data_IF_754476722542
#
_entry.id   IF_754476722542
#
_cell.length_a   1.000
_cell.length_b   1.000
_cell.length_c   1.000
_cell.angle_alpha   90.00
_cell.angle_beta   90.00
_cell.angle_gamma   90.00
#
_symmetry.space_group_name_H-M   'P 1'
#
loop_
_entity.id
_entity.type
_entity.pdbx_description
1 polymer ?
#
# COMPACT_ATOMS: atom_id res chain seq x y z
N UNK A 1 -13.28 -14.33 -67.84
CA UNK A 1 -14.19 -14.21 -66.66
C UNK A 1 -13.16 -14.86 -65.37
N UNK A 2 -12.82 -13.67 -64.38
CA UNK A 2 -13.58 -13.71 -63.20
C UNK A 2 -12.48 -14.56 -62.11
N UNK A 3 -11.57 -13.62 -61.60
CA UNK A 3 -10.19 -14.08 -60.76
C UNK A 3 -9.53 -13.36 -60.12
N UNK A 4 -9.46 -12.39 -61.04
CA UNK A 4 -7.96 -11.40 -60.27
C UNK A 4 -8.36 -10.13 -59.33
N UNK A 5 -9.79 -10.11 -59.07
CA UNK A 5 -11.12 -8.53 -59.03
C UNK A 5 -11.04 -8.72 -57.59
N UNK A 6 -10.99 -9.92 -56.86
CA UNK A 6 -11.42 -10.35 -55.45
C UNK A 6 -10.37 -10.24 -54.28
N UNK A 7 -9.01 -10.18 -54.62
CA UNK A 7 -7.62 -10.72 -53.88
C UNK A 7 -7.27 -9.11 -53.16
N UNK A 8 -8.02 -8.44 -53.94
CA UNK A 8 -7.55 -6.20 -53.50
C UNK A 8 -8.44 -5.94 -52.83
N UNK A 9 -9.66 -6.47 -52.55
CA UNK A 9 -10.64 -5.62 -51.40
C UNK A 9 -10.76 -6.55 -50.36
N UNK A 10 -9.95 -7.18 -50.02
CA UNK A 10 -9.30 -7.90 -48.74
C UNK A 10 -8.94 -7.17 -47.64
N UNK A 11 -7.89 -6.61 -48.19
CA UNK A 11 -6.44 -6.08 -47.21
C UNK A 11 -6.89 -4.59 -46.99
N UNK A 12 -7.88 -3.72 -47.40
CA UNK A 12 -8.15 -2.24 -47.34
C UNK A 12 -9.39 -2.22 -46.47
N UNK A 13 -10.06 -3.46 -45.67
CA UNK A 13 -10.83 -3.19 -44.86
C UNK A 13 -10.81 -3.38 -43.13
N UNK A 14 -9.07 -4.10 -43.39
CA UNK A 14 -8.58 -4.55 -41.95
C UNK A 14 -7.50 -2.97 -41.40
N UNK A 15 -7.68 -2.07 -42.08
CA UNK A 15 -7.24 -0.98 -41.42
C UNK A 15 -7.62 -0.08 -40.53
N UNK A 16 -8.95 -0.35 -40.06
CA UNK A 16 -9.69 0.51 -39.19
C UNK A 16 -10.12 -0.62 -37.88
N UNK A 17 -9.43 -1.68 -37.20
CA UNK A 17 -9.09 -2.04 -35.99
C UNK A 17 -7.59 -1.65 -35.56
N UNK A 18 -7.63 -0.31 -35.40
CA UNK A 18 -6.39 0.31 -34.56
C UNK A 18 -7.09 -0.14 -33.61
N UNK A 19 -6.71 -1.27 -32.66
CA UNK A 19 -6.69 -1.55 -31.12
C UNK A 19 -6.14 -0.55 -30.79
N UNK A 20 -6.85 0.66 -30.46
CA UNK A 20 -5.48 1.36 -29.22
C UNK A 20 -5.71 0.65 -27.87
N UNK A 21 -4.52 0.11 -28.05
CA UNK A 21 -3.93 -0.26 -26.54
C UNK A 21 -3.76 1.04 -25.81
N UNK A 22 -4.74 1.55 -25.02
CA UNK A 22 -4.42 2.39 -24.02
C UNK A 22 -3.63 1.71 -23.16
N UNK A 23 -2.30 2.12 -23.45
CA UNK A 23 -1.32 2.09 -21.99
C UNK A 23 -1.70 3.17 -21.45
N UNK A 24 -2.26 2.65 -20.36
CA UNK A 24 -2.80 3.46 -18.88
C UNK A 24 -0.91 3.48 -18.39
N UNK A 25 -0.69 5.60 -18.74
CA UNK A 25 0.02 5.61 -17.95
C UNK A 25 0.81 5.50 -16.94
N UNK A 26 1.25 5.23 -16.12
CA UNK A 26 1.60 5.10 -14.26
C UNK A 26 1.96 6.42 -13.95
N UNK A 27 0.78 6.86 -12.94
CA UNK A 27 1.58 8.21 -12.43
C UNK A 27 2.87 7.55 -11.63
N UNK A 28 4.11 7.99 -11.43
CA UNK A 28 4.94 7.43 -10.99
C UNK A 28 5.42 9.15 -9.65
N UNK A 29 5.77 8.74 -8.74
CA UNK A 29 6.07 9.71 -7.69
C UNK A 29 7.05 9.64 -6.58
N UNK A 30 8.05 10.61 -6.64
CA UNK A 30 9.17 10.29 -5.98
C UNK A 30 8.46 9.36 -4.28
N UNK A 31 9.36 8.90 -3.60
CA UNK A 31 9.57 8.46 -2.06
C UNK A 31 9.73 9.49 -1.07
N UNK A 32 10.26 9.20 0.60
CA UNK A 32 11.36 10.04 1.40
C UNK A 32 11.87 8.87 1.58
N UNK A 33 13.04 9.61 2.72
CA UNK A 33 13.93 8.99 3.51
C UNK A 33 14.28 9.74 4.83
N UNK A 34 13.10 10.30 5.45
CA UNK A 34 13.02 10.64 6.40
C UNK A 34 13.16 9.80 7.64
N UNK A 35 12.40 8.54 8.05
CA UNK A 35 11.98 7.59 8.69
C UNK A 35 11.20 7.94 9.90
N UNK A 36 11.46 8.79 10.91
CA UNK A 36 10.91 8.98 11.80
C UNK A 36 11.52 11.09 12.36
N UNK A 37 12.33 11.19 11.74
CA UNK A 37 12.39 12.65 11.78
C UNK A 37 11.50 13.58 11.06
N UNK A 38 10.90 14.91 11.29
CA UNK A 38 10.56 15.29 10.71
C UNK A 38 10.67 16.83 11.28
N UNK A 39 10.67 17.72 9.61
CA UNK A 39 10.40 19.05 9.71
C UNK A 39 9.09 19.75 9.51
N UNK A 40 9.06 20.83 10.70
CA UNK A 40 8.26 21.47 10.39
C UNK A 40 6.98 21.23 11.11
N UNK A 41 5.54 21.76 10.85
CA UNK A 41 4.63 21.72 11.64
C UNK A 41 3.90 20.50 11.05
N UNK A 42 2.79 19.56 11.69
CA UNK A 42 2.31 18.36 10.87
C UNK A 42 1.15 19.09 9.73
N UNK A 43 1.06 20.00 9.88
CA UNK A 43 0.25 20.48 9.09
C UNK A 43 0.96 20.66 7.62
N UNK A 44 2.62 21.21 7.69
CA UNK A 44 3.03 21.17 6.64
C UNK A 44 3.65 19.81 6.46
N UNK A 45 3.61 18.54 6.65
CA UNK A 45 3.93 17.29 6.44
C UNK A 45 2.73 16.97 5.92
N UNK A 46 1.66 17.18 6.26
CA UNK A 46 0.17 16.79 5.58
C UNK A 46 0.29 16.97 4.51
N UNK A 47 0.20 18.46 4.13
CA UNK A 47 0.47 19.20 2.92
C UNK A 47 1.23 18.89 1.87
N UNK A 48 2.48 18.64 2.38
CA UNK A 48 3.79 17.91 1.85
C UNK A 48 3.39 16.62 1.16
N UNK A 49 2.92 15.82 1.63
CA UNK A 49 2.64 14.26 1.29
C UNK A 49 1.10 14.34 0.23
N UNK A 50 -0.03 15.45 0.90
CA UNK A 50 -0.92 15.50 -0.23
C UNK A 50 -0.42 15.78 -1.12
N UNK A 51 0.44 16.72 -1.72
CA UNK A 51 0.57 17.19 -2.86
C UNK A 51 2.11 16.21 -3.59
N UNK A 52 2.61 15.42 -3.08
CA UNK A 52 3.18 14.18 -3.62
C UNK A 52 2.48 12.80 -4.02
N UNK A 53 1.85 12.80 -3.38
CA UNK A 53 1.17 11.60 -3.71
C UNK A 53 -0.13 11.42 -4.27
N UNK A 54 -0.75 12.78 -3.91
CA UNK A 54 -2.27 12.72 -5.04
C UNK A 54 -2.44 12.00 -6.38
N UNK A 55 -2.89 11.15 -6.46
CA UNK A 55 -3.25 10.54 -8.06
C UNK A 55 -1.48 9.60 -8.50
N UNK A 56 -1.38 9.59 -7.38
CA UNK A 56 0.31 8.69 -7.68
C UNK A 56 -0.12 7.19 -7.50
N UNK A 57 0.38 6.24 -8.16
CA UNK A 57 -0.24 4.96 -8.44
C UNK A 57 1.49 4.03 -8.09
N UNK A 58 2.84 4.61 -8.04
CA UNK A 58 4.15 4.00 -7.97
C UNK A 58 4.72 4.77 -6.93
N UNK A 59 5.34 4.53 -5.79
CA UNK A 59 6.02 5.79 -4.95
C UNK A 59 7.84 4.84 -5.50
N UNK A 60 8.51 5.57 -6.18
CA UNK A 60 9.53 5.26 -6.72
C UNK A 60 10.56 5.68 -5.02
N UNK A 61 10.88 4.87 -3.90
CA UNK A 61 11.58 5.47 -2.64
C UNK A 61 10.75 4.40 -1.65
N UNK A 62 10.55 5.28 -0.75
CA UNK A 62 9.49 4.84 0.38
C UNK A 62 8.80 6.01 0.90
N UNK A 63 7.44 4.85 1.31
CA UNK A 63 6.37 5.76 1.44
C UNK A 63 6.34 5.74 3.22
N UNK A 64 6.34 7.25 3.79
CA UNK A 64 6.30 7.60 4.99
C UNK A 64 5.13 7.99 5.39
N UNK A 65 4.20 7.59 6.36
CA UNK A 65 3.02 8.06 7.18
C UNK A 65 3.72 8.14 8.45
N UNK A 66 3.52 9.23 9.22
CA UNK A 66 4.20 9.48 10.43
C UNK A 66 3.67 11.02 11.18
N UNK A 67 3.00 10.51 12.27
CA UNK A 67 3.15 12.17 13.16
C UNK A 67 1.95 12.79 12.76
N UNK A 68 1.12 11.50 12.27
CA UNK A 68 -0.41 12.41 11.44
C UNK A 68 -1.79 12.57 12.79
N UNK A 69 -2.29 13.72 12.51
CA UNK A 69 -3.71 14.01 13.18
C UNK A 69 -4.73 12.81 12.85
N UNK A 70 -5.59 12.45 13.75
CA UNK A 70 -7.25 11.61 13.59
C UNK A 70 -7.94 11.82 12.26
N UNK A 71 -7.89 13.58 12.71
CA UNK A 71 -8.99 13.52 11.40
C UNK A 71 -8.36 14.21 10.13
N UNK A 72 -7.01 14.00 9.88
CA UNK A 72 -6.88 14.07 8.29
C UNK A 72 -7.29 13.05 7.75
N UNK A 73 -7.63 13.57 6.22
CA UNK A 73 -8.20 13.27 4.85
C UNK A 73 -7.18 12.45 3.89
N UNK A 74 -6.96 11.30 3.99
CA UNK A 74 -5.62 10.26 3.20
C UNK A 74 -6.69 9.75 1.82
N UNK A 75 -7.45 10.12 1.37
CA UNK A 75 -7.88 9.52 -0.02
C UNK A 75 -6.97 9.69 -1.38
N UNK A 76 -6.38 10.68 -1.10
CA UNK A 76 -5.59 11.13 -2.50
C UNK A 76 -4.04 9.53 -2.19
N UNK A 77 -3.95 8.74 -1.16
CA UNK A 77 -3.13 7.34 -1.19
C UNK A 77 -4.09 6.33 -1.84
N UNK A 78 -5.28 6.74 -2.01
CA UNK A 78 -6.07 5.29 -2.45
C UNK A 78 -5.73 4.44 -4.09
N UNK A 79 -5.16 5.50 -4.86
CA UNK A 79 -4.00 4.94 -6.28
C UNK A 79 -3.07 4.21 -6.01
N UNK A 80 -2.63 4.16 -4.98
CA UNK A 80 -0.95 3.80 -4.84
C UNK A 80 -1.14 2.45 -4.61
N UNK A 81 -0.44 1.70 -5.77
CA UNK A 81 -0.67 0.32 -5.85
C UNK A 81 1.09 -0.44 -5.72
N UNK A 82 1.62 0.43 -6.00
CA UNK A 82 3.08 -0.19 -5.79
C UNK A 82 3.90 0.77 -4.85
N UNK A 83 5.00 0.26 -3.94
CA UNK A 83 5.72 1.32 -3.41
C UNK A 83 7.74 0.12 -3.67
N UNK A 84 8.56 0.99 -3.68
CA UNK A 84 9.48 -0.08 -4.57
C UNK A 84 10.60 0.38 -3.27
N UNK A 85 10.55 0.84 -2.34
CA UNK A 85 11.36 0.98 -0.75
C UNK A 85 10.51 -0.10 -0.05
N UNK A 86 10.86 0.40 0.88
CA UNK A 86 9.93 0.62 2.49
C UNK A 86 8.54 1.31 2.39
N UNK A 87 7.40 0.97 3.44
CA UNK A 87 6.27 1.32 3.77
C UNK A 87 6.85 1.63 5.45
N UNK A 88 6.66 2.55 5.87
CA UNK A 88 6.81 3.42 7.13
C UNK A 88 5.22 3.88 7.63
N UNK A 89 4.55 3.42 8.57
CA UNK A 89 3.29 3.93 9.04
C UNK A 89 3.73 3.83 11.00
N UNK A 90 3.78 5.34 11.11
CA UNK A 90 4.42 5.19 13.04
C UNK A 90 4.23 6.59 13.87
N UNK A 91 3.39 6.31 14.67
CA UNK A 91 3.02 7.36 15.37
C UNK A 91 2.03 8.09 14.85
N UNK A 92 1.17 7.57 14.13
CA UNK A 92 -0.39 8.31 13.46
C UNK A 92 -1.51 8.23 14.92
N UNK A 93 -2.48 8.97 14.25
CA UNK A 93 -3.65 8.60 15.08
C UNK A 93 -5.01 8.55 14.66
N UNK A 94 -4.79 8.32 13.25
CA UNK A 94 -6.02 7.96 12.03
C UNK A 94 -6.57 6.65 12.39
N UNK A 95 -7.56 6.24 11.92
CA UNK A 95 -8.22 4.96 11.92
C UNK A 95 -7.80 3.81 10.97
N UNK A 96 -7.90 4.23 9.61
CA UNK A 96 -7.42 3.67 8.54
C UNK A 96 -6.74 4.28 7.63
N UNK A 97 -5.73 3.74 6.44
CA UNK A 97 -5.55 4.24 5.63
C UNK A 97 -6.02 3.78 4.02
N UNK A 98 -6.19 4.60 3.35
CA UNK A 98 -7.03 3.90 2.18
C UNK A 98 -6.14 3.44 1.09
N UNK A 99 -5.54 2.01 1.39
CA UNK A 99 -3.96 1.00 0.44
C UNK A 99 -5.01 0.67 0.02
N UNK A 100 -5.95 0.24 -0.15
CA UNK A 100 -6.90 -1.20 -0.76
C UNK A 100 -6.17 -1.24 -2.33
N UNK A 101 -5.57 -0.62 -2.36
CA UNK A 101 -5.02 -0.67 -4.08
C UNK A 101 -3.78 -1.18 -3.97
N UNK A 102 -2.93 -0.76 -2.70
CA UNK A 102 -1.32 -1.43 -2.76
C UNK A 102 -1.25 -3.24 -2.86
N UNK A 103 -0.70 -3.58 -3.83
CA UNK A 103 -0.33 -4.53 -4.06
C UNK A 103 1.08 -5.49 -4.07
N UNK A 104 1.71 -4.65 -4.42
CA UNK A 104 3.44 -4.63 -4.03
C UNK A 104 4.27 -4.06 -3.48
N UNK A 105 5.30 -4.29 -2.32
CA UNK A 105 6.37 -3.50 -1.78
C UNK A 105 7.25 -4.39 -2.42
N UNK A 106 8.38 -3.50 -2.77
CA UNK A 106 9.93 -3.95 -3.50
C UNK A 106 10.77 -4.03 -2.71
N UNK A 107 10.59 -3.25 -1.30
CA UNK A 107 11.69 -3.81 -0.77
C UNK A 107 13.38 -3.12 -0.96
N UNK A 108 13.47 -2.66 -2.08
CA UNK A 108 14.73 -2.10 -2.56
C UNK A 108 15.60 -1.07 -1.30
N UNK A 109 14.79 -0.75 -0.39
CA UNK A 109 15.55 -0.28 0.67
C UNK A 109 14.24 -0.75 2.18
N UNK A 110 15.23 -0.91 3.24
CA UNK A 110 14.80 -1.15 4.32
C UNK A 110 14.29 -0.50 4.97
N UNK A 111 13.66 -0.17 6.21
CA UNK A 111 14.11 0.39 7.47
C UNK A 111 14.63 -0.40 8.64
N UNK A 112 15.12 0.16 9.09
CA UNK A 112 16.49 -0.45 10.08
C UNK A 112 17.00 -1.18 9.60
N UNK A 113 17.14 -1.38 7.91
CA UNK A 113 18.27 -2.54 7.30
C UNK A 113 16.85 -3.43 7.12
N UNK A 114 15.76 -4.26 8.18
CA UNK A 114 15.82 -5.29 7.65
C UNK A 114 14.08 -5.24 7.82
N UNK A 115 13.21 -4.13 7.23
CA UNK A 115 11.79 -4.65 7.97
C UNK A 115 11.15 -3.62 6.15
N UNK A 116 10.54 -4.37 5.02
CA UNK A 116 9.94 -3.66 4.07
C UNK A 116 8.38 -2.99 4.26
N UNK A 117 7.77 -3.30 5.21
CA UNK A 117 6.46 -3.05 6.07
C UNK A 117 6.57 -2.67 7.61
N UNK A 118 6.52 -1.79 8.18
CA UNK A 118 6.88 -1.39 9.35
C UNK A 118 5.74 -0.14 10.30
N UNK A 119 4.98 -0.96 11.21
CA UNK A 119 3.78 -0.15 11.31
C UNK A 119 3.83 -0.35 13.21
N UNK A 120 3.67 1.14 13.41
CA UNK A 120 4.87 0.79 14.95
C UNK A 120 3.73 2.21 15.85
N UNK A 121 3.69 1.80 16.91
CA UNK A 121 2.94 2.79 17.84
C UNK A 121 1.56 3.91 17.56
N UNK A 122 0.55 3.41 16.86
CA UNK A 122 -0.47 3.86 15.98
C UNK A 122 -1.82 4.53 16.86
N UNK A 123 -1.41 5.50 18.06
CA UNK A 123 -2.77 5.34 18.29
C UNK A 123 -1.78 6.58 19.37
N UNK A 124 -3.26 7.55 19.74
CA UNK A 124 -2.92 8.87 20.93
C UNK A 124 -2.60 8.30 22.39
N UNK A 125 -1.61 8.39 23.07
CA UNK A 125 -1.44 7.71 24.03
C UNK A 125 -2.27 7.60 25.31
N UNK A 126 -2.70 9.47 25.53
CA UNK A 126 -4.13 9.17 26.78
C UNK A 126 -5.48 9.68 25.58
N UNK A 127 -5.63 9.13 24.58
CA UNK A 127 -6.98 9.62 23.51
C UNK A 127 -7.39 7.71 23.47
N UNK A 128 -8.53 7.94 22.53
CA UNK A 128 -9.30 7.22 21.93
C UNK A 128 -9.60 7.50 20.46
N UNK A 129 -8.29 7.89 19.58
CA UNK A 129 -7.82 7.42 18.60
C UNK A 129 -6.50 6.58 18.52
N UNK A 130 -6.53 5.95 17.07
CA UNK A 130 -5.08 5.32 16.68
C UNK A 130 -5.71 4.53 15.74
N UNK A 131 -4.96 3.54 15.13
CA UNK A 131 -5.01 2.74 14.00
C UNK A 131 -5.94 1.43 14.34
N UNK A 132 -7.33 1.35 13.40
CA UNK A 132 -7.58 0.63 13.77
C UNK A 132 -7.50 -0.70 12.82
N UNK A 133 -7.27 -0.65 11.17
CA UNK A 133 -7.24 -1.09 10.63
C UNK A 133 -5.79 -0.87 9.50
N UNK A 134 -5.15 -2.00 9.04
CA UNK A 134 -4.47 -1.39 8.01
C UNK A 134 -4.82 -1.10 6.74
N UNK A 135 -5.17 -1.86 6.19
CA UNK A 135 -6.24 -1.68 4.52
C UNK A 135 -5.60 -1.68 3.54
N UNK A 136 -4.31 -2.53 3.63
CA UNK A 136 -3.96 -3.65 2.68
C UNK A 136 -4.23 -4.74 2.47
N UNK A 137 -5.66 -4.66 1.86
CA UNK A 137 -6.63 -6.06 1.38
C UNK A 137 -6.09 -6.81 0.41
N UNK A 138 -5.30 -5.79 -1.22
CA UNK A 138 -4.86 -6.57 -1.98
C UNK A 138 -3.38 -6.68 -2.13
N UNK A 139 -2.94 -6.38 -0.85
CA UNK A 139 -1.10 -6.72 -0.80
C UNK A 139 -1.11 -8.30 -0.99
N UNK A 140 -0.34 -8.71 -2.26
CA UNK A 140 -0.05 -10.34 -2.59
C UNK A 140 1.86 -10.02 -2.37
N UNK A 141 2.24 -9.15 -2.45
CA UNK A 141 3.50 -9.43 -2.22
C UNK A 141 4.98 -8.36 -1.69
N UNK A 142 5.04 -9.26 -0.66
CA UNK A 142 6.85 -8.00 -0.48
C UNK A 142 8.27 -8.94 -0.82
N UNK A 143 8.58 -8.40 -1.69
CA UNK A 143 9.74 -8.89 -2.52
C UNK A 143 11.04 -9.49 -1.30
N UNK A 144 11.70 -8.34 -0.51
CA UNK A 144 12.48 -8.32 0.19
C UNK A 144 12.12 -7.46 1.27
N UNK A 145 12.80 -8.53 2.45
CA UNK A 145 12.45 -7.45 3.72
C UNK A 145 10.92 -8.10 4.72
N UNK A 146 11.27 -7.89 6.08
CA UNK A 146 10.38 -8.98 6.73
C UNK A 146 9.43 -7.26 6.90
N UNK A 147 8.75 -7.68 7.97
CA UNK A 147 7.36 -7.37 8.30
C UNK A 147 7.58 -6.89 10.19
N UNK A 148 7.26 -5.59 10.34
CA UNK A 148 7.48 -5.25 11.97
C UNK A 148 5.85 -4.73 12.27
N UNK A 149 5.28 -5.44 12.85
CA UNK A 149 3.36 -4.55 13.42
C UNK A 149 3.57 -4.71 14.85
N UNK A 150 3.94 -3.63 15.60
CA UNK A 150 4.41 -3.39 17.19
C UNK A 150 3.75 -2.27 17.63
N UNK A 151 2.95 -2.93 18.48
CA UNK A 151 2.31 -1.43 19.76
C UNK A 151 1.55 -0.64 19.57
N UNK A 152 0.55 -1.44 18.12
CA UNK A 152 -1.02 -0.77 17.53
C UNK A 152 -2.10 -0.99 18.64
N UNK A 153 -1.92 -0.07 19.85
CA UNK A 153 -3.31 -0.55 20.80
C UNK A 153 -4.50 -0.41 20.21
N UNK A 154 -4.83 -0.39 19.24
CA UNK A 154 -6.34 -0.10 18.74
C UNK A 154 -6.49 -1.31 17.52
N UNK A 155 -5.08 -1.73 17.16
CA UNK A 155 -5.20 -2.15 15.80
C UNK A 155 -5.51 -3.86 16.00
N UNK A 156 -7.10 -3.84 15.07
CA UNK A 156 -7.48 -5.24 15.39
C UNK A 156 -6.72 -5.78 14.06
N UNK A 157 -6.17 -6.50 14.62
CA UNK A 157 -5.03 -7.64 13.54
C UNK A 157 -5.71 -8.95 13.52
N UNK A 158 -5.86 -9.30 13.08
CA UNK A 158 -6.04 -10.83 12.50
C UNK A 158 -5.34 -12.07 12.37
N UNK A 159 -5.12 -12.60 13.00
CA UNK A 159 -3.74 -13.49 13.34
C UNK A 159 -3.96 -14.78 11.71
N UNK A 160 -4.91 -14.21 11.07
CA UNK A 160 -4.66 -15.72 9.98
C UNK A 160 -3.90 -15.06 8.92
N UNK A 161 -3.75 -13.38 8.49
CA UNK A 161 -2.81 -13.45 7.77
C UNK A 161 -1.28 -13.76 7.55
N UNK A 162 -1.01 -15.24 6.60
CA UNK A 162 -0.63 -16.02 6.15
C UNK A 162 0.61 -15.13 5.69
N UNK A 163 1.32 -14.62 6.49
CA UNK A 163 2.84 -13.48 6.13
C UNK A 163 3.96 -14.00 5.12
N UNK A 164 4.02 -15.73 5.72
CA UNK A 164 4.19 -16.38 4.75
C UNK A 164 4.08 -16.31 3.08
N UNK A 165 3.16 -16.40 2.57
CA UNK A 165 2.61 -16.56 1.16
C UNK A 165 2.61 -14.73 0.69
N UNK A 166 2.98 -13.89 1.78
CA UNK A 166 2.77 -12.30 1.15
C UNK A 166 5.07 -11.80 1.43
N UNK A 167 5.46 -12.89 2.00
CA UNK A 167 6.92 -12.32 2.06
C UNK A 167 7.49 -13.25 1.13
N UNK A 168 8.38 -12.83 0.38
CA UNK A 168 8.89 -13.74 -1.04
C UNK A 168 10.50 -14.11 -0.19
N UNK A 169 11.03 -13.09 0.47
CA UNK A 169 12.58 -13.39 1.20
C UNK A 169 12.20 -14.46 2.16
N UNK A 170 12.35 -15.42 2.53
CA UNK A 170 12.41 -16.84 3.19
C UNK A 170 13.00 -16.66 4.75
N UNK A 171 13.89 -15.98 4.21
CA UNK A 171 14.95 -15.60 5.33
C UNK A 171 14.43 -14.44 6.08
N UNK A 172 13.38 -13.40 5.91
CA UNK A 172 13.13 -12.08 6.13
C UNK A 172 11.88 -12.16 7.90
N UNK A 173 12.24 -11.68 8.31
CA UNK A 173 11.25 -12.22 9.94
C UNK A 173 10.33 -11.15 9.85
N UNK A 174 8.99 -11.98 10.51
CA UNK A 174 7.55 -11.23 10.72
C UNK A 174 7.85 -11.33 11.89
N UNK A 175 7.41 -9.87 12.85
CA UNK A 175 7.58 -9.41 13.86
C UNK A 175 6.49 -8.76 14.47
N UNK A 176 5.10 -9.50 15.38
CA UNK A 176 4.13 -8.95 15.74
C UNK A 176 3.39 -9.20 16.91
N UNK A 177 4.15 -8.01 17.95
CA UNK A 177 3.52 -7.97 18.94
C UNK A 177 2.93 -6.72 20.06
N UNK A 178 2.73 -6.67 20.87
CA UNK A 178 1.81 -5.43 21.80
C UNK A 178 0.47 -4.62 20.80
N UNK A 179 0.14 -5.36 20.41
CA UNK A 179 -1.51 -4.75 19.34
C UNK A 179 -2.68 -4.92 19.80
N UNK A 180 -3.60 -4.61 19.55
CA UNK A 180 -5.29 -4.08 19.90
C UNK A 180 -5.51 -6.24 19.80
N UNK A 181 -6.68 -6.10 20.46
CA UNK A 181 -7.14 -7.41 21.19
C UNK A 181 -7.59 -8.42 19.23
N UNK A 182 -6.91 -9.65 19.42
CA UNK A 182 -6.84 -10.69 18.10
C UNK A 182 -8.83 -10.75 18.05
N UNK A 183 -9.18 -10.44 17.55
CA UNK A 183 -10.39 -10.51 16.78
C UNK A 183 -10.85 -12.05 16.66
N UNK A 184 -11.75 -13.05 18.02
CA UNK A 184 -12.37 -14.09 16.99
C UNK A 184 -12.70 -14.32 16.00
N UNK A 185 -12.31 -15.66 15.47
CA UNK A 185 -12.70 -15.74 13.55
C UNK A 185 -13.90 -16.27 13.31
N UNK A 186 -14.89 -15.35 12.56
CA UNK A 186 -16.05 -15.58 12.19
C UNK A 186 -16.04 -15.98 10.87
N UNK A 187 -15.93 -17.83 10.54
CA UNK A 187 -16.29 -18.32 9.66
C UNK A 187 -17.17 -17.63 8.41
N UNK A 188 -18.38 -16.35 8.79
CA UNK A 188 -19.40 -15.94 7.91
C UNK A 188 -18.41 -14.91 7.16
N UNK A 189 -17.40 -14.05 7.98
CA UNK A 189 -16.68 -13.10 7.58
C UNK A 189 -15.16 -13.74 6.42
N UNK A 190 -15.58 -15.37 5.69
CA UNK A 190 -14.15 -15.76 5.23
C UNK A 190 -14.04 -15.22 4.06
N UNK A 191 -14.76 -14.58 3.38
CA UNK A 191 -14.61 -13.80 2.26
C UNK A 191 -14.23 -12.22 2.56
N UNK A 192 -14.31 -11.72 3.91
CA UNK A 192 -13.96 -10.49 3.98
C UNK A 192 -12.46 -10.24 4.86
N UNK A 193 -11.65 -11.57 4.95
CA UNK A 193 -10.95 -11.74 5.70
C UNK A 193 -9.66 -10.71 5.05
N UNK A 194 -9.75 -11.15 3.44
CA UNK A 194 -8.73 -10.04 2.72
C UNK A 194 -9.09 -8.43 3.46
N UNK A 195 -9.94 -8.26 3.76
CA UNK A 195 -10.50 -6.66 3.90
C UNK A 195 -10.08 -6.39 5.27
N UNK A 196 -9.25 -7.02 6.23
CA UNK A 196 -8.88 -7.17 7.40
C UNK A 196 -7.22 -6.90 7.75
N UNK A 197 -6.63 -6.88 6.54
CA UNK A 197 -5.55 -6.59 6.34
C UNK A 197 -5.91 -4.90 5.74
#
# INVERSE_FOLDING_TARGET
MTGLRQVFALCVTLTWLQFTCAQTQEVICSGTQNALSVTGSSQTQYTLMKDMYSGCEIVMGNLEITMMEHWRDFTFLQSIREVTGYILIAINQFSRLPLDQLRIIRGTTLFEERFALAVLVNYQKDGQHGLEELGLTHLTEILEGGVQIIQNKFLSYTPQVNWLDIVKDGASEVIINENGPEREYNPAQKGFMNTFV
#
